data_IF_724836238434
#
_entry.id   IF_724836238434
#
_cell.length_a   1.000
_cell.length_b   1.000
_cell.length_c   1.000
_cell.angle_alpha   90.00
_cell.angle_beta   90.00
_cell.angle_gamma   90.00
#
_symmetry.space_group_name_H-M   'P 1'
#
loop_
_entity.id
_entity.type
_entity.pdbx_description
1 polymer ?
#
# COMPACT_ATOMS: atom_id res chain seq x y z
N UNK A 1 16.58 16.72 7.28
CA UNK A 1 15.93 16.43 8.37
C UNK A 1 16.30 15.13 8.47
N UNK A 2 16.81 14.96 9.96
CA UNK A 2 17.54 13.46 10.25
C UNK A 2 15.94 12.53 10.69
N UNK A 3 15.78 11.39 11.25
CA UNK A 3 15.31 10.80 11.20
C UNK A 3 14.65 10.49 12.98
N UNK A 4 16.06 11.48 13.56
CA UNK A 4 15.70 11.69 15.32
C UNK A 4 14.80 13.22 15.13
N UNK A 5 14.70 13.58 14.10
CA UNK A 5 13.48 15.17 14.55
C UNK A 5 12.21 14.46 14.25
N UNK A 6 11.86 13.63 14.16
CA UNK A 6 10.47 12.67 13.85
C UNK A 6 9.71 12.70 14.90
N UNK A 7 8.79 13.36 15.10
CA UNK A 7 7.83 13.39 16.79
C UNK A 7 7.52 12.03 16.88
N UNK A 8 8.02 10.54 17.49
CA UNK A 8 7.44 9.62 16.95
C UNK A 8 6.31 9.29 18.20
N UNK A 9 6.13 10.16 19.40
CA UNK A 9 5.40 9.85 20.05
C UNK A 9 4.16 10.07 20.32
N UNK A 10 3.62 10.86 18.94
CA UNK A 10 2.37 11.20 18.55
C UNK A 10 1.98 10.13 17.40
N UNK A 11 2.46 9.74 17.29
CA UNK A 11 2.42 8.66 15.78
C UNK A 11 1.80 7.12 16.28
N UNK A 12 1.11 6.67 15.35
CA UNK A 12 0.71 4.84 15.27
C UNK A 12 1.96 4.34 14.07
N UNK A 13 1.74 4.96 13.10
CA UNK A 13 2.76 4.83 12.02
C UNK A 13 2.74 5.37 10.89
N UNK A 14 4.40 5.08 10.76
CA UNK A 14 5.31 5.99 10.13
C UNK A 14 5.42 5.19 8.59
N UNK A 15 5.32 6.24 7.44
CA UNK A 15 5.57 5.44 6.15
C UNK A 15 7.15 6.20 5.50
N UNK A 16 7.58 4.65 5.18
CA UNK A 16 9.16 5.51 4.35
C UNK A 16 8.60 5.53 2.93
N UNK A 17 8.67 6.94 2.47
CA UNK A 17 8.14 6.71 1.20
C UNK A 17 9.56 7.35 0.16
N UNK A 18 9.93 6.68 -0.92
CA UNK A 18 9.01 5.55 -1.36
C UNK A 18 11.00 4.25 -1.58
N UNK A 19 10.39 3.21 -1.48
CA UNK A 19 11.23 2.10 -1.79
C UNK A 19 10.99 1.64 -3.60
N UNK A 20 11.84 1.57 -4.27
CA UNK A 20 11.81 0.93 -5.44
C UNK A 20 11.93 -0.65 -6.05
N UNK A 21 10.86 -1.03 -6.89
CA UNK A 21 10.83 -2.41 -6.91
C UNK A 21 12.34 -2.30 -8.94
N UNK A 22 12.99 -3.04 -8.20
CA UNK A 22 13.85 -3.61 -9.37
C UNK A 22 13.17 -4.36 -10.54
N UNK A 23 13.05 -4.07 -11.76
CA UNK A 23 12.08 -4.54 -12.74
C UNK A 23 12.25 -6.16 -12.83
N UNK A 24 13.67 -6.67 -12.86
CA UNK A 24 14.53 -8.15 -13.81
C UNK A 24 14.34 -9.04 -12.27
N UNK A 25 14.81 -8.52 -11.05
CA UNK A 25 15.12 -9.12 -9.74
C UNK A 25 13.73 -9.05 -8.47
N UNK A 26 12.77 -8.42 -9.12
CA UNK A 26 11.75 -7.97 -8.25
C UNK A 26 12.33 -7.58 -6.70
N UNK A 27 13.29 -6.72 -7.01
CA UNK A 27 14.02 -6.52 -5.25
C UNK A 27 13.48 -5.37 -4.93
N UNK A 28 13.32 -5.08 -3.56
CA UNK A 28 13.21 -3.51 -2.85
C UNK A 28 14.47 -3.27 -3.06
N UNK A 29 14.92 -1.98 -3.33
CA UNK A 29 16.24 -1.31 -3.30
C UNK A 29 16.18 0.26 -2.76
N UNK A 30 16.38 0.86 -2.72
CA UNK A 30 16.56 2.24 -2.20
C UNK A 30 16.90 3.13 -3.91
N UNK A 31 16.02 3.94 -3.53
CA UNK A 31 16.43 4.67 -4.88
C UNK A 31 17.88 5.63 -4.87
N UNK A 32 18.29 5.40 -6.55
CA UNK A 32 19.47 5.97 -6.60
C UNK A 32 20.17 7.47 -5.21
N UNK A 33 21.87 6.65 -5.29
CA UNK A 33 22.17 7.88 -4.28
C UNK A 33 21.79 7.87 -2.59
N UNK A 34 20.73 6.89 -2.28
CA UNK A 34 20.80 7.04 -1.14
C UNK A 34 21.59 5.78 0.00
N UNK A 35 22.06 6.01 0.86
CA UNK A 35 22.38 5.16 1.67
C UNK A 35 22.01 3.95 1.82
N UNK A 36 23.05 2.48 1.54
CA UNK A 36 22.12 1.26 2.00
C UNK A 36 21.69 0.84 3.20
N UNK A 37 22.10 1.94 4.60
CA UNK A 37 21.45 1.59 5.71
C UNK A 37 20.33 2.37 6.34
N UNK A 38 20.03 3.03 5.03
CA UNK A 38 18.92 4.50 5.17
C UNK A 38 17.33 3.66 5.99
N UNK A 39 17.05 2.41 5.23
CA UNK A 39 15.70 1.54 5.77
C UNK A 39 15.77 0.94 7.17
N UNK A 40 17.17 0.65 7.74
CA UNK A 40 17.75 -0.05 8.77
C UNK A 40 17.00 1.54 10.12
N UNK A 41 17.89 2.83 9.74
CA UNK A 41 17.94 3.80 10.29
C UNK A 41 16.32 4.22 10.08
N UNK A 42 15.63 4.46 9.55
CA UNK A 42 14.33 4.58 9.62
C UNK A 42 13.59 3.64 10.81
N UNK A 43 13.52 2.41 10.41
CA UNK A 43 12.84 0.79 11.12
C UNK A 43 13.63 1.45 12.88
N UNK A 44 14.70 1.89 13.13
CA UNK A 44 15.20 2.15 14.66
C UNK A 44 14.44 3.46 15.31
N UNK A 45 13.59 4.64 14.33
CA UNK A 45 13.14 5.29 15.38
C UNK A 45 12.20 4.27 16.55
N UNK A 46 11.68 3.35 15.95
CA UNK A 46 10.61 2.10 17.28
C UNK A 46 11.42 2.67 18.31
N UNK A 47 12.37 2.73 18.66
CA UNK A 47 13.56 2.58 19.89
C UNK A 47 12.81 3.23 20.76
N UNK A 48 12.30 4.55 19.78
CA UNK A 48 11.64 5.62 20.52
C UNK A 48 10.56 5.37 21.39
N UNK A 49 9.55 4.55 20.28
CA UNK A 49 8.63 4.39 20.79
C UNK A 49 8.01 2.86 19.98
N UNK A 50 8.14 2.04 21.05
CA UNK A 50 7.68 0.33 20.76
C UNK A 50 6.43 0.53 20.27
N UNK A 51 5.77 1.15 20.25
CA UNK A 51 4.10 0.80 19.74
C UNK A 51 4.07 1.24 18.25
N UNK A 52 5.22 2.24 17.56
CA UNK A 52 5.18 2.53 16.09
C UNK A 52 5.18 1.55 14.94
N UNK A 53 4.13 1.38 14.27
CA UNK A 53 4.61 0.62 13.25
C UNK A 53 5.64 1.70 11.67
N UNK A 54 6.16 0.85 11.02
CA UNK A 54 7.10 1.20 10.65
C UNK A 54 6.50 0.87 8.74
N UNK A 55 6.14 1.31 8.26
CA UNK A 55 5.58 0.83 6.67
C UNK A 55 6.35 1.31 6.17
N UNK A 56 6.72 0.46 4.69
CA UNK A 56 7.52 0.60 3.35
C UNK A 56 6.78 1.01 1.87
N UNK A 57 6.65 1.76 1.56
CA UNK A 57 5.67 2.51 0.56
C UNK A 57 6.62 2.58 -1.18
N UNK A 58 6.09 1.13 -1.62
CA UNK A 58 5.99 0.38 -2.84
C UNK A 58 5.31 1.16 -3.79
N UNK A 59 5.90 1.81 -4.85
CA UNK A 59 5.69 1.63 -6.40
C UNK A 59 5.96 1.42 -7.89
N UNK A 60 5.32 1.38 -8.27
CA UNK A 60 5.70 0.42 -9.85
C UNK A 60 5.01 -0.55 -10.38
N UNK A 61 5.71 -1.36 -11.71
CA UNK A 61 4.75 -2.56 -12.18
C UNK A 61 5.14 -3.97 -11.39
N UNK A 62 4.73 -4.20 -10.70
CA UNK A 62 5.18 -5.79 -9.65
C UNK A 62 4.18 -6.88 -10.41
N UNK A 63 2.94 -6.38 -10.44
CA UNK A 63 1.78 -7.81 -10.43
C UNK A 63 1.34 -8.08 -11.41
N UNK A 64 2.50 -7.99 -13.01
CA UNK A 64 2.02 -8.11 -14.32
C UNK A 64 1.69 -9.64 -14.51
N UNK A 65 2.38 -11.00 -13.67
CA UNK A 65 2.44 -11.96 -13.94
C UNK A 65 2.07 -12.81 -12.83
N UNK A 66 1.79 -14.19 -13.10
CA UNK A 66 1.45 -15.14 -11.35
C UNK A 66 2.78 -14.80 -11.16
N UNK A 67 3.98 -15.39 -12.02
CA UNK A 67 5.49 -15.83 -11.98
C UNK A 67 6.00 -14.38 -10.82
N UNK A 68 5.84 -13.66 -11.69
CA UNK A 68 6.70 -11.99 -11.11
C UNK A 68 5.51 -11.86 -9.32
N UNK A 69 4.49 -11.86 -9.30
CA UNK A 69 3.78 -11.87 -8.28
C UNK A 69 4.79 -12.26 -7.24
N UNK A 70 4.48 -13.70 -7.46
CA UNK A 70 5.15 -15.33 -6.33
C UNK A 70 6.74 -14.49 -5.69
N UNK A 71 7.30 -13.95 -6.90
CA UNK A 71 8.97 -14.37 -6.78
C UNK A 71 8.62 -13.04 -5.89
N UNK A 72 8.03 -11.88 -5.97
CA UNK A 72 7.84 -10.30 -5.74
C UNK A 72 7.10 -10.39 -3.97
N UNK A 73 6.09 -11.64 -3.87
CA UNK A 73 5.34 -11.57 -2.31
C UNK A 73 7.02 -12.18 -1.88
N UNK A 74 7.94 -12.97 -1.78
CA UNK A 74 8.81 -13.71 -1.34
C UNK A 74 9.96 -12.73 -0.95
N UNK A 75 9.97 -11.96 -1.86
CA UNK A 75 11.28 -10.98 -1.95
C UNK A 75 10.98 -9.98 -1.05
N UNK A 76 9.90 -9.27 -1.21
CA UNK A 76 9.09 -8.32 0.28
C UNK A 76 9.45 -8.57 1.37
N UNK A 77 8.95 -9.83 1.71
CA UNK A 77 8.74 -10.35 3.32
C UNK A 77 10.57 -10.60 3.31
N UNK A 78 11.46 -10.94 2.57
CA UNK A 78 12.71 -11.38 2.98
C UNK A 78 13.69 -9.73 3.46
N UNK A 79 12.40 -9.36 2.66
CA UNK A 79 13.45 -7.16 2.21
C UNK A 79 12.95 -6.97 4.25
N UNK A 80 11.61 -6.81 4.40
CA UNK A 80 11.04 -6.83 5.58
C UNK A 80 11.63 -7.16 6.85
N UNK A 81 11.50 -8.79 6.86
CA UNK A 81 12.38 -8.82 7.70
C UNK A 81 13.87 -8.39 7.84
N UNK A 82 14.37 -8.59 6.48
CA UNK A 82 16.04 -7.69 7.11
C UNK A 82 16.05 -6.71 7.54
N UNK A 83 15.00 -5.47 7.19
CA UNK A 83 14.84 -4.39 7.71
C UNK A 83 14.54 -4.16 8.71
N UNK A 84 13.60 -4.87 9.18
CA UNK A 84 12.77 -4.48 10.48
C UNK A 84 11.04 -4.18 10.15
N UNK A 85 10.86 -3.64 8.89
CA UNK A 85 9.81 -3.23 8.73
C UNK A 85 7.97 -3.79 9.13
N UNK A 86 7.17 -3.22 9.39
CA UNK A 86 6.06 -4.07 10.05
C UNK A 86 4.74 -4.28 9.09
N UNK A 87 4.91 -3.32 8.21
CA UNK A 87 3.93 -3.15 6.69
C UNK A 87 5.12 -2.75 5.87
N UNK A 88 3.94 -2.81 4.58
CA UNK A 88 4.00 -2.30 3.19
C UNK A 88 2.67 -1.89 3.02
N UNK A 89 3.08 -0.52 2.04
CA UNK A 89 1.71 0.04 1.68
C UNK A 89 2.02 -0.09 -0.34
N UNK A 90 1.51 -0.34 -0.87
CA UNK A 90 1.00 0.04 -2.34
C UNK A 90 0.64 1.26 -2.97
N UNK A 91 1.43 2.18 -3.19
CA UNK A 91 1.40 3.76 -3.44
C UNK A 91 1.54 3.26 -5.23
N UNK A 92 0.51 2.45 -5.68
CA UNK A 92 0.18 2.29 -7.07
C UNK A 92 -0.34 3.43 -7.87
N UNK A 93 0.27 4.34 -7.92
CA UNK A 93 -0.03 5.45 -8.96
C UNK A 93 -0.30 5.07 -10.55
N UNK A 94 -1.84 5.06 -10.71
CA UNK A 94 -2.46 4.25 -11.62
C UNK A 94 -1.87 3.62 -12.93
N UNK A 95 -1.83 2.71 -13.45
CA UNK A 95 -2.53 2.31 -14.58
C UNK A 95 -4.02 2.47 -14.73
N UNK A 96 -3.98 3.65 -15.90
CA UNK A 96 -5.14 3.94 -16.69
C UNK A 96 -6.32 4.39 -16.47
N UNK A 97 -6.42 5.44 -15.58
CA UNK A 97 -7.55 6.66 -16.24
C UNK A 97 -6.82 6.82 -18.34
N UNK A 98 -7.65 7.07 -19.12
CA UNK A 98 -7.53 7.96 -20.62
C UNK A 98 -5.71 7.83 -20.64
N UNK A 99 -4.78 8.61 -19.51
CA UNK A 99 -3.58 9.03 -19.48
C UNK A 99 -2.77 8.72 -18.45
N UNK A 100 -3.10 7.42 -18.30
CA UNK A 100 -2.57 7.13 -17.08
C UNK A 100 -2.23 5.32 -17.11
N UNK A 101 -2.25 4.81 -18.71
CA UNK A 101 -1.45 3.33 -18.64
C UNK A 101 -1.88 2.22 -18.31
N UNK A 102 -3.15 2.22 -17.87
CA UNK A 102 -3.68 0.87 -17.41
C UNK A 102 -3.80 -0.77 -18.80
N UNK A 103 -3.28 -1.19 -18.26
CA UNK A 103 -3.32 -2.88 -18.66
C UNK A 103 -4.66 -3.88 -18.23
N UNK A 104 -5.64 -3.73 -19.33
CA UNK A 104 -7.05 -4.62 -19.05
C UNK A 104 -7.08 -5.62 -17.94
N UNK A 105 -5.89 -6.04 -17.88
CA UNK A 105 -5.75 -7.24 -15.95
C UNK A 105 -5.44 -6.68 -15.34
N UNK A 106 -4.61 -5.52 -14.92
CA UNK A 106 -3.96 -4.80 -13.78
C UNK A 106 -4.77 -5.20 -12.52
N UNK A 107 -6.14 -4.72 -12.64
CA UNK A 107 -7.30 -4.62 -11.20
C UNK A 107 -7.19 -6.63 -11.05
N UNK A 108 -7.32 -7.54 -12.15
CA UNK A 108 -7.33 -8.86 -12.04
C UNK A 108 -5.96 -9.21 -10.99
N UNK A 109 -4.91 -8.86 -11.63
CA UNK A 109 -3.71 -9.15 -11.52
C UNK A 109 -3.19 -8.69 -9.58
N UNK A 110 -3.76 -6.92 -9.52
CA UNK A 110 -4.01 -6.82 -7.96
C UNK A 110 -4.08 -7.62 -7.05
N UNK A 111 -5.79 -7.82 -7.62
CA UNK A 111 -6.47 -8.39 -6.40
C UNK A 111 -6.02 -10.14 -6.18
N UNK A 112 -5.40 -10.57 -7.43
CA UNK A 112 -4.62 -12.03 -7.20
C UNK A 112 -3.34 -11.77 -6.27
N UNK A 113 -2.41 -10.79 -6.84
CA UNK A 113 -1.36 -10.49 -5.87
C UNK A 113 -1.84 -10.11 -3.88
N UNK A 114 -2.62 -9.65 -3.60
CA UNK A 114 -3.21 -9.46 -2.50
C UNK A 114 -3.89 -10.61 -1.94
N UNK A 115 -4.31 -11.22 -2.41
CA UNK A 115 -5.14 -12.71 -2.24
C UNK A 115 -3.57 -13.69 -2.14
N UNK A 116 -2.22 -13.62 -2.67
CA UNK A 116 -1.39 -14.60 -2.72
C UNK A 116 -0.53 -13.77 -1.34
N UNK A 117 -0.23 -12.42 -1.25
CA UNK A 117 0.47 -11.65 -0.42
C UNK A 117 -0.39 -12.09 1.38
N UNK A 118 -1.81 -11.95 1.33
CA UNK A 118 -2.64 -12.38 2.33
C UNK A 118 -2.44 -13.68 2.91
N UNK A 119 -2.41 -14.83 1.86
CA UNK A 119 -1.78 -16.33 2.39
C UNK A 119 -0.63 -16.39 2.81
N UNK A 120 0.59 -15.95 2.38
CA UNK A 120 1.99 -15.79 2.72
C UNK A 120 1.79 -15.14 4.14
N UNK A 121 1.46 -13.86 4.09
CA UNK A 121 1.58 -12.88 5.00
C UNK A 121 0.82 -13.78 6.15
N UNK A 122 -0.12 -14.63 6.45
CA UNK A 122 -1.44 -15.57 7.40
C UNK A 122 -0.17 -16.75 7.74
N UNK A 123 0.63 -16.96 6.87
CA UNK A 123 1.78 -18.43 7.51
C UNK A 123 2.76 -17.58 8.63
N UNK A 124 3.16 -15.98 8.75
CA UNK A 124 4.19 -15.41 9.21
C UNK A 124 3.98 -15.65 10.96
N UNK A 125 5.15 -15.56 11.72
CA UNK A 125 4.50 -15.57 13.02
C UNK A 125 4.12 -14.18 13.50
N UNK A 126 3.90 -13.06 13.08
CA UNK A 126 3.96 -12.04 13.13
C UNK A 126 3.00 -11.45 11.80
N UNK A 127 2.00 -10.58 12.15
CA UNK A 127 1.30 -10.22 10.88
C UNK A 127 1.99 -8.82 10.41
N UNK A 128 1.90 -8.67 9.31
CA UNK A 128 2.58 -7.48 8.62
C UNK A 128 1.08 -6.67 8.30
N UNK A 129 1.27 -5.57 8.26
CA UNK A 129 0.15 -4.37 7.94
C UNK A 129 0.61 -4.69 6.43
N UNK A 130 -0.55 -4.22 5.85
CA UNK A 130 -0.85 -4.50 4.42
C UNK A 130 -1.83 -3.24 4.16
N UNK A 131 -1.25 -2.19 3.42
CA UNK A 131 -2.23 -0.94 3.03
C UNK A 131 -1.83 -0.37 1.67
N UNK A 132 -2.69 0.34 0.79
CA UNK A 132 -2.46 0.41 -0.66
C UNK A 132 -2.96 2.29 -0.79
N UNK A 133 -2.68 2.99 -1.46
CA UNK A 133 -2.90 4.35 -1.38
C UNK A 133 -3.87 4.02 -2.56
N UNK A 134 -5.21 5.03 -2.54
CA UNK A 134 -5.77 4.98 -3.71
C UNK A 134 -6.36 6.27 -4.70
N UNK A 135 -6.44 6.81 -5.75
CA UNK A 135 -6.85 7.76 -6.06
C UNK A 135 -8.47 8.41 -5.63
N UNK A 136 -8.06 9.45 -5.52
CA UNK A 136 -9.52 10.43 -5.41
C UNK A 136 -10.45 10.40 -6.05
N UNK A 137 -9.81 10.67 -7.50
CA UNK A 137 -10.64 10.79 -9.11
C UNK A 137 -11.73 9.91 -9.52
N UNK A 138 -12.91 10.02 -9.65
CA UNK A 138 -13.97 8.93 -9.60
C UNK A 138 -13.91 8.31 -11.07
N UNK A 139 -12.71 9.04 -11.93
CA UNK A 139 -12.37 8.47 -13.23
C UNK A 139 -10.97 6.89 -13.59
N UNK A 140 -10.50 7.25 -11.98
CA UNK A 140 -9.52 6.24 -11.64
C UNK A 140 -9.87 5.15 -10.85
N UNK A 141 -11.02 4.98 -10.10
CA UNK A 141 -11.76 4.44 -9.56
C UNK A 141 -12.27 3.47 -9.74
N UNK A 142 -13.28 3.97 -11.13
CA UNK A 142 -14.46 2.86 -11.61
C UNK A 142 -13.66 1.85 -12.97
N UNK A 143 -14.22 0.33 -12.45
CA UNK A 143 -14.11 -0.77 -12.70
C UNK A 143 -14.07 -1.57 -11.77
N UNK A 144 -14.93 -2.50 -10.79
CA UNK A 144 -15.32 -3.83 -11.08
C UNK A 144 -15.99 -3.84 -9.82
N UNK A 145 -17.64 -4.19 -10.06
CA UNK A 145 -18.83 -4.25 -9.41
C UNK A 145 -18.46 -5.66 -8.27
N UNK A 146 -17.51 -6.32 -8.39
CA UNK A 146 -17.80 -7.44 -7.57
C UNK A 146 -16.73 -7.00 -6.20
N UNK A 147 -15.65 -5.74 -6.13
CA UNK A 147 -14.84 -5.70 -5.31
C UNK A 147 -15.85 -5.13 -3.87
N UNK A 148 -17.16 -4.88 -4.25
CA UNK A 148 -18.07 -4.22 -3.48
C UNK A 148 -18.91 -5.17 -2.24
N UNK A 149 -18.74 -6.82 -2.62
CA UNK A 149 -18.56 -8.48 -1.80
C UNK A 149 -17.43 -9.45 -1.16
N UNK A 150 -16.23 -8.58 -1.13
CA UNK A 150 -15.57 -9.20 -0.13
C UNK A 150 -15.53 -8.58 1.12
N UNK A 151 -15.91 -8.99 1.84
CA UNK A 151 -15.87 -9.02 3.83
C UNK A 151 -14.21 -9.36 3.94
N UNK A 152 -13.72 -8.01 3.40
CA UNK A 152 -11.81 -8.12 3.96
C UNK A 152 -11.91 -7.76 5.75
N UNK A 153 -11.36 -8.73 6.12
CA UNK A 153 -11.43 -8.16 7.43
C UNK A 153 -11.38 -7.26 7.79
N UNK A 154 -11.89 -6.35 8.73
CA UNK A 154 -12.31 -5.00 9.66
C UNK A 154 -10.66 -4.23 10.53
N UNK A 155 -9.78 -4.06 8.85
CA UNK A 155 -8.58 -3.01 9.55
C UNK A 155 -8.35 -2.62 8.30
N UNK A 156 -8.88 -1.70 7.81
CA UNK A 156 -8.21 -0.76 6.62
C UNK A 156 -8.88 -0.10 6.91
N UNK A 157 -7.53 1.15 7.71
CA UNK A 157 -7.54 2.48 8.55
C UNK A 157 -7.54 3.31 6.61
N UNK A 158 -8.77 4.14 6.24
CA UNK A 158 -8.69 5.36 5.63
C UNK A 158 -7.94 6.29 5.96
N UNK A 159 -7.02 6.69 5.39
CA UNK A 159 -6.53 8.57 5.71
C UNK A 159 -7.01 9.16 4.72
N UNK A 160 -8.25 9.63 4.71
CA UNK A 160 -9.02 10.62 4.24
C UNK A 160 -9.01 11.75 4.77
N UNK A 161 -8.10 13.31 4.69
CA UNK A 161 -7.90 14.14 5.24
C UNK A 161 -8.69 15.18 4.78
N UNK A 162 -9.85 15.44 4.56
CA UNK A 162 -10.62 16.76 4.47
C UNK A 162 -11.77 17.05 4.95
N UNK A 163 -12.29 17.89 5.24
CA UNK A 163 -13.75 18.37 6.07
C UNK A 163 -14.23 18.98 5.32
N UNK A 164 -15.50 18.14 4.81
CA UNK A 164 -17.14 19.02 3.90
C UNK A 164 -17.48 18.21 4.64
N UNK A 165 -18.75 19.52 5.15
CA UNK A 165 -19.89 18.57 5.73
C UNK A 165 -20.77 18.10 4.63
N UNK A 166 -21.37 17.01 5.07
CA UNK A 166 -22.52 16.40 3.71
C UNK A 166 -23.26 16.89 5.04
N UNK A 167 -24.48 18.45 4.56
CA UNK A 167 -25.86 18.18 4.68
C UNK A 167 -26.58 17.20 4.01
N UNK A 168 -27.37 16.25 5.27
CA UNK A 168 -28.24 15.81 4.19
C UNK A 168 -29.37 16.56 4.20
N UNK A 169 -29.58 16.73 3.13
CA UNK A 169 -31.70 16.87 2.46
C UNK A 169 -31.50 16.42 1.00
N UNK A 170 -32.91 15.66 1.22
CA UNK A 170 -33.75 15.60 -0.09
C UNK A 170 -33.36 14.41 -1.37
N UNK A 171 -33.54 12.98 -0.77
CA UNK A 171 -33.57 12.48 -2.21
C UNK A 171 -35.78 11.86 -1.83
N UNK A 172 -36.43 12.80 -2.10
CA UNK A 172 -38.14 12.57 -2.32
C UNK A 172 -38.81 12.46 -3.37
N UNK A 173 -38.84 12.01 -4.67
CA UNK A 173 -39.96 12.60 -5.90
C UNK A 173 -39.50 12.24 -6.46
N UNK A 174 -40.10 10.83 -7.11
CA UNK A 174 -41.01 9.89 -7.44
C UNK A 174 -41.79 10.56 -8.90
N UNK A 175 -41.57 9.88 -10.14
CA UNK A 175 -41.95 9.86 -11.75
C UNK A 175 -43.45 10.54 -11.58
N UNK A 176 -43.77 11.15 -12.71
CA UNK A 176 -45.28 11.36 -13.30
C UNK A 176 -44.35 12.79 -13.88
N UNK A 177 -44.82 12.57 -15.37
CA UNK A 177 -45.56 12.40 -16.16
C UNK A 177 -45.00 11.96 -17.52
#
# INVERSE_FOLDING_TARGET
>A
MGFNEIPVDGLTHAYFAFGYIIPITPKVAPMDDLPADLFSQFTAIKRRNSGLKTVIALGGDMVSTAENRKLFVGNLLGFMRRYGFDGVDFGWEYPGAGDCGRRPDDGKNFVAFLKELDEVNNLQPSKYVVSFTIPTSYWCSTISPRMRRSRVSRRIGYLGSWKGRIDRDDASRSSAV
#
